data_IF_073142430542
#
_entry.id   IF_073142430542
#
_cell.length_a   1.000
_cell.length_b   1.000
_cell.length_c   1.000
_cell.angle_alpha   90.00
_cell.angle_beta   90.00
_cell.angle_gamma   90.00
#
_symmetry.space_group_name_H-M   'P 1'
#
loop_
_entity.id
_entity.type
_entity.pdbx_description
1 polymer ?
#
# COMPACT_ATOMS: atom_id res chain seq x y z
N UNK A 1 -29.51 28.03 19.06
CA UNK A 1 -27.91 27.93 19.07
C UNK A 1 -28.01 26.42 19.54
N UNK A 2 -28.73 25.70 19.04
CA UNK A 2 -27.51 24.11 19.70
C UNK A 2 -27.24 22.95 18.84
N UNK A 3 -27.07 23.39 17.10
CA UNK A 3 -26.38 22.05 16.84
C UNK A 3 -24.90 22.31 15.99
N UNK A 4 -24.59 23.21 16.71
CA UNK A 4 -23.28 23.13 16.06
C UNK A 4 -22.04 22.58 17.31
N UNK A 5 -22.40 22.03 18.61
CA UNK A 5 -21.68 21.57 19.65
C UNK A 5 -21.23 20.19 19.49
N UNK A 6 -22.69 19.40 19.21
CA UNK A 6 -22.85 18.03 18.71
C UNK A 6 -21.75 17.37 17.45
N UNK A 7 -21.72 17.92 16.35
CA UNK A 7 -20.98 18.13 15.18
C UNK A 7 -19.38 17.86 15.93
N UNK A 8 -19.05 19.14 16.47
CA UNK A 8 -17.68 19.09 16.67
C UNK A 8 -16.57 18.48 17.81
N UNK A 9 -17.88 17.76 18.86
CA UNK A 9 -18.04 16.83 20.10
C UNK A 9 -17.50 15.99 18.94
N UNK A 10 -17.89 15.12 18.02
CA UNK A 10 -17.91 14.19 17.26
C UNK A 10 -17.19 13.55 16.48
N UNK A 11 -16.49 15.05 16.07
CA UNK A 11 -15.18 14.80 15.20
C UNK A 11 -14.18 14.67 16.33
N UNK A 12 -14.26 15.44 17.31
CA UNK A 12 -13.13 15.78 18.02
C UNK A 12 -12.83 13.95 18.47
N UNK A 13 -13.97 13.42 19.26
CA UNK A 13 -14.06 12.50 19.58
C UNK A 13 -13.23 11.08 18.17
N UNK A 14 -13.67 11.18 17.15
CA UNK A 14 -13.05 10.28 16.02
C UNK A 14 -11.35 10.65 16.10
N UNK A 15 -11.06 12.12 15.92
CA UNK A 15 -9.18 12.54 16.33
C UNK A 15 -8.81 11.85 17.46
N UNK A 16 -8.77 12.16 18.42
CA UNK A 16 -8.69 11.34 19.40
C UNK A 16 -8.79 9.92 19.41
N UNK A 17 -9.65 9.46 18.76
CA UNK A 17 -9.74 7.82 18.88
C UNK A 17 -8.75 7.33 17.86
N UNK A 18 -8.66 8.49 16.59
CA UNK A 18 -7.01 8.08 15.79
C UNK A 18 -5.88 8.22 15.86
N UNK A 19 -5.84 9.22 17.26
CA UNK A 19 -4.53 9.27 17.92
C UNK A 19 -4.31 8.16 18.29
N UNK A 20 -5.30 7.89 19.53
CA UNK A 20 -5.14 6.80 20.50
C UNK A 20 -4.47 5.22 19.77
N UNK A 21 -5.06 4.85 18.84
CA UNK A 21 -4.49 3.67 17.89
C UNK A 21 -3.16 3.74 17.47
N UNK A 22 -2.68 5.30 16.78
CA UNK A 22 -1.07 5.21 16.75
C UNK A 22 -0.39 5.38 17.78
N UNK A 23 -0.67 5.93 19.18
CA UNK A 23 -0.18 6.15 20.37
C UNK A 23 0.33 5.02 20.85
N UNK A 24 -0.69 3.69 20.72
CA UNK A 24 -1.09 2.25 21.01
C UNK A 24 -0.19 1.09 19.98
N UNK A 25 -0.01 1.65 18.71
CA UNK A 25 0.59 0.63 17.95
C UNK A 25 2.26 1.00 17.88
N UNK A 26 2.87 2.63 18.34
CA UNK A 26 3.61 2.85 18.45
C UNK A 26 3.87 2.65 19.77
N UNK A 27 3.63 2.36 20.84
CA UNK A 27 4.20 2.11 22.16
C UNK A 27 4.41 0.02 22.11
N UNK A 28 3.46 -0.40 21.45
CA UNK A 28 3.74 -1.67 21.31
C UNK A 28 4.81 -2.23 19.99
N UNK A 29 4.94 -1.45 19.56
CA UNK A 29 6.16 -1.40 18.44
C UNK A 29 7.54 -1.13 19.07
N UNK A 30 7.28 -0.48 20.03
CA UNK A 30 8.40 -0.17 21.04
C UNK A 30 8.88 -0.92 21.57
N UNK A 31 7.76 -1.97 22.36
CA UNK A 31 8.18 -2.76 23.53
C UNK A 31 8.52 -3.84 22.94
N UNK A 32 8.03 -4.36 21.92
CA UNK A 32 8.42 -5.60 21.13
C UNK A 32 10.04 -5.69 20.13
N UNK A 33 10.41 -3.91 19.90
CA UNK A 33 11.51 -4.26 19.36
C UNK A 33 12.60 -3.86 20.93
N UNK A 34 12.51 -3.37 21.67
CA UNK A 34 13.35 -3.21 23.24
C UNK A 34 13.46 -4.63 23.67
N UNK A 35 12.37 -5.71 23.50
CA UNK A 35 12.36 -6.64 24.43
C UNK A 35 12.97 -7.51 23.84
N UNK A 36 12.82 -7.48 22.33
CA UNK A 36 13.69 -8.63 21.20
C UNK A 36 14.88 -8.29 21.54
N UNK A 37 15.53 -6.79 21.48
CA UNK A 37 17.20 -6.81 21.75
C UNK A 37 17.34 -7.47 23.03
N UNK A 38 16.37 -7.12 24.29
CA UNK A 38 16.46 -7.33 25.93
C UNK A 38 16.90 -8.82 25.56
N UNK A 39 16.08 -9.83 24.60
CA UNK A 39 16.62 -11.09 25.15
C UNK A 39 17.17 -11.65 24.08
N UNK A 40 17.53 -11.33 23.32
CA UNK A 40 18.63 -11.29 22.35
C UNK A 40 20.41 -10.70 22.48
N UNK A 41 20.14 -10.06 22.97
CA UNK A 41 21.44 -9.37 23.52
C UNK A 41 21.86 -10.10 24.39
N UNK A 42 23.30 -10.27 24.42
CA UNK A 42 24.36 -11.39 25.31
C UNK A 42 24.68 -10.18 26.83
N UNK A 43 24.64 -9.09 26.43
CA UNK A 43 24.91 -8.83 27.65
C UNK A 43 23.50 -8.55 28.43
N UNK A 44 22.70 -9.04 28.27
CA UNK A 44 21.27 -8.54 28.79
C UNK A 44 20.67 -9.95 29.33
N UNK A 45 19.60 -10.07 28.74
CA UNK A 45 19.31 -11.16 28.71
C UNK A 45 20.35 -12.95 28.57
N UNK A 46 20.70 -12.70 27.46
CA UNK A 46 21.87 -13.55 27.33
C UNK A 46 21.42 -15.20 26.55
N UNK A 47 20.16 -14.60 25.39
CA UNK A 47 19.77 -15.61 24.92
C UNK A 47 19.71 -14.98 23.19
N UNK A 48 20.88 -15.64 22.37
CA UNK A 48 21.28 -15.20 21.26
C UNK A 48 20.70 -16.17 20.19
N UNK A 49 19.56 -16.25 20.31
CA UNK A 49 18.88 -17.61 19.32
C UNK A 49 17.47 -16.80 18.68
N UNK A 50 17.51 -16.14 17.60
CA UNK A 50 16.96 -15.09 16.89
C UNK A 50 15.86 -16.13 15.91
N UNK A 51 15.93 -17.45 15.43
CA UNK A 51 15.86 -18.11 14.98
C UNK A 51 14.45 -18.62 16.11
N UNK A 52 14.91 -19.30 16.96
CA UNK A 52 14.05 -19.63 18.27
C UNK A 52 12.69 -18.55 18.46
N UNK A 53 13.25 -17.54 18.88
CA UNK A 53 12.72 -16.73 19.32
C UNK A 53 11.53 -16.34 18.33
N UNK A 54 11.72 -16.04 17.44
CA UNK A 54 10.61 -15.68 15.50
C UNK A 54 9.56 -16.90 15.55
N UNK A 55 10.26 -17.98 15.71
CA UNK A 55 9.76 -19.76 16.19
C UNK A 55 8.84 -19.71 16.98
N UNK A 56 8.96 -19.51 18.11
CA UNK A 56 8.16 -18.85 19.07
C UNK A 56 7.07 -18.18 18.95
N UNK A 57 7.28 -16.61 18.36
CA UNK A 57 6.28 -15.84 18.48
C UNK A 57 5.47 -15.93 16.64
N UNK A 58 5.93 -16.70 16.42
CA UNK A 58 4.80 -16.98 14.76
C UNK A 58 4.25 -18.32 15.30
N UNK A 59 4.37 -18.94 16.25
CA UNK A 59 3.53 -20.43 16.80
C UNK A 59 2.53 -19.86 17.77
N UNK A 60 3.21 -18.69 18.63
CA UNK A 60 2.00 -18.16 19.31
C UNK A 60 0.89 -16.97 18.53
N UNK A 61 1.33 -16.01 17.15
CA UNK A 61 0.36 -15.62 16.78
C UNK A 61 -0.37 -16.74 16.18
N UNK A 62 0.40 -17.48 15.35
CA UNK A 62 -0.85 -18.66 14.41
C UNK A 62 -1.65 -19.25 15.34
N UNK A 63 -1.15 -19.49 16.33
CA UNK A 63 -2.27 -19.93 17.23
C UNK A 63 -3.58 -19.47 17.51
N UNK A 64 -3.09 -18.16 18.42
CA UNK A 64 -4.60 -17.23 18.37
C UNK A 64 -5.00 -16.53 17.07
N UNK A 65 -4.36 -16.61 16.18
CA UNK A 65 -4.69 -16.19 14.67
C UNK A 65 -6.03 -17.00 14.54
N UNK A 66 -5.88 -18.64 14.86
CA UNK A 66 -6.71 -19.82 14.30
C UNK A 66 -7.81 -19.58 15.44
N UNK A 67 -7.57 -19.32 16.66
CA UNK A 67 -8.50 -19.09 17.77
C UNK A 67 -9.63 -17.98 17.72
N UNK A 68 -9.54 -16.84 16.93
CA UNK A 68 -9.69 -15.46 16.90
C UNK A 68 -10.79 -15.92 15.51
N UNK A 69 -10.02 -16.30 14.26
CA UNK A 69 -10.76 -16.65 13.31
C UNK A 69 -11.88 -18.07 13.53
N UNK A 70 -11.45 -18.92 13.93
CA UNK A 70 -12.37 -20.25 14.30
C UNK A 70 -13.16 -20.72 15.13
N UNK A 71 -12.70 -19.74 16.56
CA UNK A 71 -13.45 -19.71 17.70
C UNK A 71 -14.48 -18.97 18.31
N UNK A 72 -13.64 -17.88 17.69
CA UNK A 72 -14.40 -16.48 17.99
C UNK A 72 -14.70 -15.51 17.03
N UNK A 73 -14.90 -16.34 16.01
CA UNK A 73 -15.37 -15.84 14.44
C UNK A 73 -15.18 -14.01 14.12
N UNK A 74 -14.13 -13.70 14.82
CA UNK A 74 -14.09 -11.69 14.71
C UNK A 74 -13.40 -11.56 13.23
N UNK A 75 -13.12 -12.72 12.40
CA UNK A 75 -12.55 -12.04 10.95
C UNK A 75 -13.24 -13.39 10.62
N UNK A 76 -13.81 -12.63 9.32
CA UNK A 76 -14.73 -13.76 8.37
C UNK A 76 -13.49 -15.02 7.76
N UNK A 77 -13.96 -15.84 7.96
CA UNK A 77 -12.72 -16.55 7.45
C UNK A 77 -12.91 -16.66 5.63
N UNK A 78 -11.58 -15.91 5.25
CA UNK A 78 -11.30 -15.66 3.70
C UNK A 78 -10.77 -16.67 2.94
N UNK A 79 -11.86 -17.57 2.22
CA UNK A 79 -11.58 -18.26 1.64
C UNK A 79 -10.57 -18.37 0.03
N UNK A 80 -9.49 -19.01 0.55
CA UNK A 80 -8.47 -19.25 -0.57
C UNK A 80 -8.06 -20.08 -0.97
N UNK A 81 -8.11 -20.28 -2.58
CA UNK A 81 -7.83 -21.25 -3.22
C UNK A 81 -6.44 -21.99 -3.31
N UNK A 82 -6.44 -23.64 -3.05
CA UNK A 82 -5.10 -23.96 -2.69
C UNK A 82 -3.85 -23.75 -3.61
N UNK A 83 -4.27 -22.97 -5.03
CA UNK A 83 -3.76 -23.03 -6.01
C UNK A 83 -2.96 -21.69 -5.57
N UNK A 84 -3.75 -20.71 -5.44
CA UNK A 84 -3.32 -19.09 -4.90
C UNK A 84 -2.97 -19.27 -3.91
N UNK A 85 -2.55 -20.31 -2.68
CA UNK A 85 -2.09 -20.47 -1.47
C UNK A 85 -0.62 -20.72 -1.90
N UNK A 86 -0.57 -22.15 -2.51
CA UNK A 86 0.80 -22.08 -3.05
C UNK A 86 1.47 -21.25 -4.02
N UNK A 87 1.20 -20.72 -4.78
CA UNK A 87 1.52 -19.93 -5.85
C UNK A 87 2.33 -18.14 -5.41
N UNK A 88 0.83 -17.92 -4.57
CA UNK A 88 1.23 -16.43 -3.85
C UNK A 88 1.68 -16.38 -2.18
N UNK A 89 1.04 -17.26 -1.58
CA UNK A 89 1.66 -17.38 -0.24
C UNK A 89 2.50 -17.84 0.33
N UNK A 90 2.89 -18.66 -0.33
CA UNK A 90 3.84 -19.41 0.44
C UNK A 90 5.75 -19.10 0.03
N UNK A 91 5.81 -18.08 -1.58
CA UNK A 91 6.63 -17.54 -1.65
C UNK A 91 7.09 -16.15 -1.10
N UNK A 92 5.91 -15.43 -0.06
CA UNK A 92 5.73 -14.22 0.59
C UNK A 92 6.04 -15.27 1.79
N UNK A 93 5.55 -16.22 2.20
CA UNK A 93 5.94 -16.55 3.72
C UNK A 93 7.89 -16.82 3.92
N UNK A 94 7.83 -17.54 2.82
CA UNK A 94 9.41 -17.40 2.69
C UNK A 94 10.28 -16.34 2.75
N UNK A 95 10.21 -15.35 1.83
CA UNK A 95 10.56 -14.22 1.96
C UNK A 95 10.61 -13.85 3.39
N UNK A 96 9.05 -13.38 3.94
CA UNK A 96 9.34 -13.06 5.09
C UNK A 96 9.73 -13.56 6.62
N UNK A 97 10.15 -15.59 6.45
CA UNK A 97 10.69 -16.19 7.32
C UNK A 97 12.39 -15.68 7.06
N UNK A 98 12.70 -15.46 6.05
CA UNK A 98 14.50 -14.77 5.84
C UNK A 98 14.59 -13.48 6.63
N UNK A 99 13.47 -12.56 5.90
CA UNK A 99 13.61 -11.11 6.46
C UNK A 99 13.42 -11.42 7.95
N UNK A 100 12.85 -11.95 8.74
CA UNK A 100 12.40 -11.90 10.12
C UNK A 100 13.96 -12.83 10.83
N UNK A 101 14.07 -14.45 10.61
CA UNK A 101 15.51 -14.48 10.79
C UNK A 101 16.66 -13.11 10.84
N UNK A 102 17.51 -12.45 9.70
CA UNK A 102 18.03 -11.60 9.57
C UNK A 102 18.09 -10.12 10.04
N UNK A 103 16.67 -10.07 10.07
CA UNK A 103 16.34 -8.89 11.21
C UNK A 103 16.57 -9.12 12.40
N UNK A 104 16.29 -10.13 12.92
CA UNK A 104 16.20 -10.49 14.61
C UNK A 104 17.37 -10.88 14.48
N UNK A 105 18.51 -11.52 13.99
CA UNK A 105 19.92 -11.96 14.15
C UNK A 105 20.79 -10.35 13.96
N UNK A 106 20.55 -9.47 13.56
CA UNK A 106 20.81 -8.30 13.41
C UNK A 106 21.02 -7.57 14.84
N UNK A 107 20.10 -7.87 15.89
CA UNK A 107 19.72 -7.21 17.24
C UNK A 107 20.76 -8.14 18.26
N UNK A 108 21.73 -8.97 17.64
CA UNK A 108 22.97 -9.65 18.49
C UNK A 108 23.89 -8.74 18.31
N UNK A 109 23.98 -8.32 17.13
CA UNK A 109 25.66 -7.15 16.44
C UNK A 109 25.15 -5.57 16.96
N UNK A 110 24.11 -5.37 16.18
CA UNK A 110 23.83 -3.80 16.36
C UNK A 110 23.22 -3.11 17.20
N UNK A 111 23.29 -1.92 17.63
CA UNK A 111 22.21 -0.79 18.57
C UNK A 111 21.03 -0.96 17.72
N UNK A 112 19.84 -0.71 18.65
CA UNK A 112 18.67 -0.83 18.02
C UNK A 112 18.54 0.96 17.19
N UNK A 113 19.27 1.76 18.01
CA UNK A 113 19.24 3.22 16.88
C UNK A 113 20.31 2.89 15.25
N UNK A 114 20.91 1.95 15.38
CA UNK A 114 21.85 2.00 14.20
C UNK A 114 20.67 1.00 13.12
N UNK A 115 20.00 -0.07 13.81
CA UNK A 115 19.18 -1.30 13.13
C UNK A 115 18.35 -0.11 12.74
N UNK A 116 17.58 0.89 13.26
CA UNK A 116 16.43 1.63 12.63
C UNK A 116 16.94 2.43 11.69
N UNK A 117 18.05 3.46 11.55
CA UNK A 117 19.06 3.84 10.67
C UNK A 117 18.84 2.97 9.79
N UNK A 118 19.69 1.40 9.30
CA UNK A 118 19.85 0.93 8.25
C UNK A 118 18.41 1.26 7.83
N UNK A 119 16.97 0.64 8.48
CA UNK A 119 15.71 0.20 8.28
C UNK A 119 15.43 1.66 7.21
N UNK A 120 16.23 2.86 7.52
CA UNK A 120 15.42 4.20 6.70
C UNK A 120 16.17 3.81 5.29
N UNK A 121 16.64 2.91 4.58
CA UNK A 121 16.47 2.32 3.41
C UNK A 121 15.62 1.50 2.79
N UNK A 122 14.60 1.05 3.37
CA UNK A 122 13.61 0.32 3.33
C UNK A 122 12.51 1.06 1.68
N UNK A 123 12.14 2.11 2.15
CA UNK A 123 12.05 2.94 0.86
C UNK A 123 12.54 2.77 -0.60
N UNK A 124 13.98 2.97 -0.27
CA UNK A 124 15.20 2.68 -1.39
C UNK A 124 15.00 1.22 -2.00
N UNK A 125 14.69 0.01 -0.86
CA UNK A 125 14.96 -1.02 -1.09
C UNK A 125 13.52 -1.51 -2.12
N UNK A 126 12.04 -0.54 -1.75
CA UNK A 126 10.88 -1.16 -2.29
C UNK A 126 10.86 -0.40 -3.81
N UNK A 127 11.39 0.56 -3.56
CA UNK A 127 11.06 1.28 -4.85
C UNK A 127 11.94 0.68 -5.79
N UNK A 128 13.31 0.12 -5.74
CA UNK A 128 14.64 -0.90 -6.60
C UNK A 128 13.67 -1.62 -6.71
N UNK A 129 12.82 -2.35 -6.22
CA UNK A 129 12.40 -4.30 -6.29
C UNK A 129 11.23 -3.63 -7.13
N UNK A 130 10.27 -2.35 -7.01
CA UNK A 130 9.34 -1.98 -7.52
C UNK A 130 9.65 -1.97 -8.81
N UNK A 131 11.16 -0.82 -9.19
CA UNK A 131 11.12 -1.36 -10.98
C UNK A 131 12.16 -2.58 -11.41
N UNK A 132 12.52 -3.10 -10.83
CA UNK A 132 12.98 -4.73 -11.28
C UNK A 132 11.73 -5.80 -11.45
N UNK A 133 11.00 -5.72 -10.75
CA UNK A 133 9.43 -6.45 -10.84
C UNK A 133 8.71 -5.51 -11.82
N UNK A 134 8.90 -4.58 -12.70
CA UNK A 134 8.15 -3.81 -13.43
C UNK A 134 6.87 -3.47 -12.99
N UNK A 135 6.43 -3.39 -11.76
CA UNK A 135 5.12 -2.44 -10.88
C UNK A 135 5.72 -1.14 -10.89
N UNK A 136 6.73 -0.58 -10.94
CA UNK A 136 6.94 0.76 -10.66
C UNK A 136 7.87 1.30 -11.95
N UNK A 137 7.56 2.91 -12.61
CA UNK A 137 8.22 3.50 -13.48
C UNK A 137 9.53 4.40 -13.26
N UNK A 138 10.62 4.46 -13.82
CA UNK A 138 11.40 4.76 -13.53
C UNK A 138 11.18 6.43 -13.40
N UNK A 139 11.84 7.04 -12.51
CA UNK A 139 12.13 8.67 -12.22
C UNK A 139 12.83 8.74 -11.90
N UNK A 140 13.32 9.86 -12.45
CA UNK A 140 14.96 10.45 -12.16
C UNK A 140 15.06 11.22 -10.58
N UNK A 141 13.60 12.11 -10.75
CA UNK A 141 13.39 12.48 -9.33
C UNK A 141 13.59 11.76 -8.24
N UNK A 142 12.82 10.89 -7.87
CA UNK A 142 12.19 9.97 -7.00
C UNK A 142 14.10 8.97 -7.33
N UNK A 143 14.45 8.67 -7.97
CA UNK A 143 16.18 8.30 -7.48
C UNK A 143 17.13 9.00 -7.01
N UNK A 144 17.10 10.35 -7.52
CA UNK A 144 18.10 11.18 -6.60
C UNK A 144 17.85 11.03 -5.54
N UNK A 145 16.61 11.25 -4.95
CA UNK A 145 16.07 11.47 -3.33
C UNK A 145 16.06 10.15 -2.81
N UNK A 146 16.48 8.51 -3.58
CA UNK A 146 16.86 7.48 -2.74
C UNK A 146 18.12 7.70 -2.66
N UNK A 147 19.11 8.54 -3.58
CA UNK A 147 20.89 8.68 -3.35
C UNK A 147 20.75 9.33 -2.18
N UNK A 148 20.02 10.28 -2.14
CA UNK A 148 20.17 11.10 -0.62
C UNK A 148 20.27 10.51 0.58
N UNK A 149 18.84 9.76 0.48
CA UNK A 149 18.84 8.83 1.49
C UNK A 149 20.06 7.73 1.99
N UNK A 150 20.58 7.31 0.71
CA UNK A 150 21.70 6.43 0.73
C UNK A 150 22.71 6.92 1.71
N UNK A 151 22.98 7.90 0.74
CA UNK A 151 24.40 9.17 1.71
C UNK A 151 23.94 8.89 2.96
N UNK A 152 23.07 9.93 3.30
CA UNK A 152 22.73 10.20 4.95
C UNK A 152 23.02 8.67 5.69
N UNK A 153 22.60 7.66 5.11
CA UNK A 153 22.56 6.42 5.75
C UNK A 153 24.09 5.64 6.01
N UNK A 154 24.82 6.24 5.03
CA UNK A 154 26.27 5.76 5.17
C UNK A 154 27.45 6.48 5.71
N UNK A 155 26.96 7.67 5.88
CA UNK A 155 27.30 8.67 6.70
C UNK A 155 27.03 8.40 8.01
N UNK A 156 26.37 8.31 8.12
CA UNK A 156 25.77 7.94 9.81
C UNK A 156 26.34 6.23 10.34
N UNK A 157 26.61 5.37 9.33
CA UNK A 157 27.25 4.13 9.62
C UNK A 157 28.79 4.46 9.92
N UNK A 158 29.12 5.16 8.87
CA UNK A 158 30.55 5.47 9.69
C UNK A 158 30.83 6.67 10.86
N UNK A 159 29.81 7.01 11.13
CA UNK A 159 30.21 7.67 12.75
C UNK A 159 29.73 6.62 13.52
N UNK A 160 29.62 5.32 13.64
CA UNK A 160 28.65 4.41 14.62
C UNK A 160 29.66 3.90 15.06
N UNK A 161 29.34 3.45 16.39
CA UNK A 161 30.03 3.36 18.06
C UNK A 161 30.39 1.92 17.52
N UNK A 162 29.22 1.41 17.38
CA UNK A 162 29.25 -0.23 17.50
C UNK A 162 29.32 -0.86 15.99
N UNK A 163 29.77 -0.23 15.23
CA UNK A 163 29.90 -0.95 13.69
C UNK A 163 30.05 -2.32 13.29
N UNK A 164 29.36 -3.22 13.48
CA UNK A 164 29.93 -4.48 13.19
C UNK A 164 29.34 -4.91 11.09
N UNK A 165 30.02 -5.20 10.68
CA UNK A 165 29.57 -4.93 9.26
C UNK A 165 29.29 -6.39 8.93
N UNK A 166 28.82 -7.94 9.99
CA UNK A 166 28.73 -8.85 9.53
C UNK A 166 26.66 -8.40 10.06
N UNK A 167 26.73 -7.94 11.00
CA UNK A 167 25.36 -7.11 11.60
C UNK A 167 24.12 -5.55 10.49
N UNK A 168 25.18 -5.26 9.58
CA UNK A 168 25.14 -4.36 8.38
C UNK A 168 24.66 -5.81 7.54
N UNK A 169 25.30 -6.10 7.53
CA UNK A 169 25.05 -7.66 5.86
C UNK A 169 23.66 -8.39 6.38
N UNK A 170 23.65 -8.59 7.83
CA UNK A 170 22.28 -9.42 7.77
C UNK A 170 21.28 -8.22 7.94
N UNK A 171 21.48 -7.11 8.33
CA UNK A 171 20.18 -6.08 8.36
C UNK A 171 19.80 -5.35 7.03
N UNK A 172 20.49 -5.31 6.23
CA UNK A 172 20.86 -4.74 4.62
C UNK A 172 19.72 -5.82 3.98
N UNK A 173 20.14 -7.37 4.24
CA UNK A 173 19.70 -8.36 3.63
C UNK A 173 18.35 -8.55 4.08
N UNK A 174 17.93 -8.11 5.39
CA UNK A 174 16.22 -8.49 5.72
C UNK A 174 15.45 -7.51 5.40
N UNK A 175 16.42 -6.02 5.33
CA UNK A 175 15.50 -4.98 4.68
C UNK A 175 15.32 -5.67 2.84
N UNK A 176 16.13 -6.24 2.55
CA UNK A 176 15.92 -6.48 0.87
C UNK A 176 14.64 -7.43 0.72
N UNK A 177 15.17 -8.40 1.52
CA UNK A 177 13.88 -9.64 1.35
C UNK A 177 12.79 -9.21 1.61
N UNK A 178 12.71 -8.10 2.93
CA UNK A 178 11.27 -7.54 3.47
C UNK A 178 10.84 -6.24 2.32
N UNK A 179 11.57 -5.78 1.48
CA UNK A 179 11.02 -5.35 0.40
C UNK A 179 10.36 -6.06 -0.94
N UNK A 180 11.42 -6.88 -1.27
CA UNK A 180 10.65 -8.30 -1.71
C UNK A 180 8.87 -8.56 -1.56
N UNK A 181 9.13 -8.76 -0.10
CA UNK A 181 8.05 -9.46 0.10
C UNK A 181 6.82 -8.23 -0.22
N UNK A 182 6.96 -6.55 0.19
CA UNK A 182 6.07 -5.73 0.34
C UNK A 182 5.37 -5.74 -1.00
N UNK A 183 6.47 -5.62 -2.11
CA UNK A 183 6.37 -5.49 -3.22
C UNK A 183 5.40 -6.85 -3.80
N UNK A 184 5.49 -8.18 -3.65
CA UNK A 184 4.79 -8.92 -4.12
C UNK A 184 3.70 -8.58 -3.28
N UNK A 185 3.31 -8.50 -2.18
CA UNK A 185 1.94 -8.12 -1.36
C UNK A 185 1.16 -7.38 -2.34
N UNK A 186 2.21 -6.42 -2.63
CA UNK A 186 0.97 -4.96 -3.66
C UNK A 186 1.27 -5.45 -5.03
N UNK A 187 1.42 -6.53 -5.57
CA UNK A 187 1.18 -6.81 -6.40
C UNK A 187 0.29 -7.69 -6.71
N UNK A 188 0.03 -8.84 -5.91
CA UNK A 188 -1.15 -9.63 -5.36
C UNK A 188 -2.07 -9.02 -4.92
N UNK A 189 -2.15 -7.92 -4.69
CA UNK A 189 -3.42 -7.28 -4.31
C UNK A 189 -3.80 -6.47 -5.25
N UNK A 190 -3.11 -6.06 -6.30
CA UNK A 190 -3.63 -5.20 -7.29
C UNK A 190 -3.72 -6.19 -8.67
N UNK A 191 -3.26 -7.51 -9.00
CA UNK A 191 -3.49 -8.26 -9.77
C UNK A 191 -5.08 -9.09 -9.33
N UNK A 192 -5.18 -9.58 -8.33
CA UNK A 192 -5.92 -10.42 -7.42
C UNK A 192 -7.29 -9.85 -7.20
N UNK A 193 -7.08 -8.51 -6.90
CA UNK A 193 -8.18 -7.66 -6.53
C UNK A 193 -8.63 -7.95 -4.80
N UNK A 194 -7.95 -9.30 -4.12
CA UNK A 194 -7.95 -9.68 -2.87
C UNK A 194 -7.94 -8.57 -1.65
N UNK A 195 -8.55 -8.53 -0.91
CA UNK A 195 -8.51 -7.32 0.33
C UNK A 195 -7.93 -8.41 1.53
N UNK A 196 -6.75 -8.48 1.51
CA UNK A 196 -6.87 -9.26 2.95
C UNK A 196 -6.41 -8.35 3.92
N UNK A 197 -6.96 -8.92 4.68
CA UNK A 197 -6.84 -8.24 6.42
C UNK A 197 -5.70 -8.58 7.27
N UNK A 198 -5.04 -7.58 7.95
CA UNK A 198 -3.58 -7.97 8.17
C UNK A 198 -3.66 -9.41 9.55
N UNK A 199 -5.24 -9.64 10.07
CA UNK A 199 -5.08 -10.74 10.70
C UNK A 199 -5.40 -12.02 9.69
N UNK A 200 -6.02 -12.19 8.75
CA UNK A 200 -5.94 -13.37 8.06
C UNK A 200 -4.95 -13.65 7.21
N UNK A 201 -3.80 -12.08 6.85
CA UNK A 201 -2.58 -12.42 6.21
C UNK A 201 -1.52 -12.95 7.38
N UNK A 202 -1.43 -12.93 8.15
CA UNK A 202 -1.23 -13.48 9.60
C UNK A 202 -1.46 -15.15 9.71
N UNK A 203 -2.57 -15.23 10.12
CA UNK A 203 -3.30 -16.40 10.12
C UNK A 203 -2.85 -17.29 8.45
N UNK A 204 -2.81 -17.52 7.53
CA UNK A 204 -1.88 -17.58 6.30
C UNK A 204 -0.71 -17.57 6.30
N UNK A 205 0.06 -16.33 6.44
CA UNK A 205 1.47 -16.58 6.20
C UNK A 205 2.02 -16.61 7.48
N UNK A 206 1.71 -17.07 8.38
CA UNK A 206 2.30 -17.49 9.77
C UNK A 206 2.88 -19.03 9.99
N UNK A 207 1.91 -20.24 9.30
CA UNK A 207 2.12 -21.24 9.55
C UNK A 207 3.09 -21.66 8.65
N UNK A 208 3.51 -20.80 7.31
CA UNK A 208 4.42 -20.87 6.25
C UNK A 208 6.01 -20.63 7.08
N UNK A 209 5.66 -19.35 7.54
CA UNK A 209 7.17 -18.79 8.17
C UNK A 209 7.45 -20.02 9.11
N UNK A 210 6.86 -20.99 9.80
CA UNK A 210 7.69 -21.89 10.62
C UNK A 210 8.36 -23.08 10.24
N UNK A 211 7.04 -23.19 8.93
CA UNK A 211 7.79 -24.55 8.33
C UNK A 211 9.01 -24.09 7.57
N UNK A 212 9.10 -22.78 6.83
CA UNK A 212 10.35 -22.01 6.33
C UNK A 212 11.65 -21.60 7.65
N UNK A 213 11.10 -21.54 8.89
CA UNK A 213 12.54 -21.06 9.81
C UNK A 213 12.77 -22.67 10.55
N UNK A 214 11.94 -23.54 10.47
CA UNK A 214 12.55 -24.92 10.71
C UNK A 214 13.47 -25.31 10.37
N UNK A 215 13.76 -25.06 8.88
CA UNK A 215 14.83 -25.58 8.36
C UNK A 215 15.81 -25.38 9.03
N UNK A 216 16.53 -23.93 8.59
CA UNK A 216 17.36 -23.26 9.15
C UNK A 216 17.64 -23.49 10.87
N UNK A 217 16.53 -23.36 11.31
CA UNK A 217 16.96 -23.35 12.94
C UNK A 217 17.23 -24.77 13.30
N UNK A 218 17.30 -26.27 12.24
CA UNK A 218 17.44 -27.56 12.69
C UNK A 218 19.28 -27.52 12.21
N UNK A 219 19.95 -26.57 11.39
CA UNK A 219 21.13 -26.52 11.40
C UNK A 219 21.91 -25.27 11.79
N UNK A 220 21.31 -24.43 12.90
CA UNK A 220 21.87 -23.22 13.39
C UNK A 220 21.83 -23.32 14.47
N UNK A 221 20.74 -23.25 15.23
CA UNK A 221 20.22 -23.02 16.48
C UNK A 221 20.22 -24.29 17.60
N UNK A 222 19.68 -25.04 16.62
CA UNK A 222 19.27 -26.51 17.60
C UNK A 222 20.33 -27.06 18.11
N UNK A 223 21.39 -27.47 17.57
CA UNK A 223 22.41 -28.13 17.55
C UNK A 223 23.06 -27.39 19.17
N UNK A 224 23.50 -25.98 18.88
CA UNK A 224 23.78 -25.00 19.78
C UNK A 224 22.68 -24.77 21.52
N UNK A 225 21.46 -25.23 21.31
CA UNK A 225 20.45 -25.41 22.13
C UNK A 225 20.27 -26.81 23.12
N UNK A 226 21.23 -27.80 21.93
CA UNK A 226 20.79 -29.08 22.91
C UNK A 226 22.16 -29.08 23.91
N UNK A 227 23.50 -28.36 23.27
CA UNK A 227 24.49 -28.45 23.90
C UNK A 227 24.34 -27.49 25.36
N UNK A 228 23.49 -27.00 24.99
CA UNK A 228 23.15 -25.89 25.91
C UNK A 228 22.15 -26.76 27.43
N UNK A 229 22.24 -27.79 27.66
CA UNK A 229 21.61 -28.87 28.31
C UNK A 229 21.16 -27.95 30.14
N UNK A 230 21.65 -26.51 30.20
CA UNK A 230 21.20 -25.45 31.26
C UNK A 230 19.94 -24.68 31.35
N UNK A 231 19.74 -24.38 29.64
CA UNK A 231 18.59 -23.67 29.23
C UNK A 231 17.36 -23.85 30.03
N UNK A 232 16.87 -23.24 31.25
CA UNK A 232 15.40 -23.31 31.39
C UNK A 232 14.85 -22.56 30.90
N UNK A 233 13.51 -22.67 30.24
CA UNK A 233 12.91 -22.17 29.34
C UNK A 233 11.69 -20.95 30.29
N UNK A 234 11.53 -19.85 30.24
CA UNK A 234 11.30 -18.87 30.66
C UNK A 234 9.58 -18.46 30.13
N UNK A 235 8.55 -18.90 30.73
CA UNK A 235 7.61 -19.09 30.06
C UNK A 235 6.94 -17.73 29.60
N UNK A 236 7.16 -17.14 31.20
CA UNK A 236 6.57 -16.13 31.32
C UNK A 236 7.12 -14.67 30.61
N UNK A 237 8.27 -14.65 30.29
CA UNK A 237 9.23 -13.94 29.14
C UNK A 237 9.12 -14.15 27.76
N UNK A 238 9.01 -15.21 27.54
CA UNK A 238 8.72 -16.04 26.19
C UNK A 238 7.04 -15.41 25.53
N UNK A 239 6.22 -15.85 26.72
CA UNK A 239 4.73 -15.70 26.63
C UNK A 239 4.79 -14.30 26.59
N UNK A 240 5.12 -13.20 27.19
CA UNK A 240 4.25 -11.96 27.64
C UNK A 240 5.50 -11.32 25.95
N UNK A 241 6.52 -11.45 25.62
CA UNK A 241 7.23 -11.05 24.67
C UNK A 241 6.23 -11.15 23.28
N UNK A 242 5.81 -12.38 23.22
CA UNK A 242 4.96 -13.19 22.10
C UNK A 242 3.33 -12.37 22.17
N UNK A 243 2.87 -12.46 23.16
CA UNK A 243 1.88 -11.46 23.32
C UNK A 243 2.03 -10.50 22.85
N UNK A 244 3.41 -9.69 22.96
CA UNK A 244 3.05 -7.90 22.51
C UNK A 244 3.77 -8.05 21.40
N UNK A 245 4.12 -9.05 20.30
CA UNK A 245 4.10 -9.47 18.79
C UNK A 245 2.55 -9.57 18.46
N UNK A 246 2.41 -10.20 18.88
CA UNK A 246 0.54 -10.36 18.57
C UNK A 246 -0.36 -9.25 18.70
N UNK A 247 0.25 -8.64 20.12
CA UNK A 247 -1.16 -7.34 20.28
C UNK A 247 -0.65 -6.21 19.10
N UNK A 248 0.92 -6.29 18.86
CA UNK A 248 1.25 -4.95 17.86
C UNK A 248 0.71 -5.75 16.21
N UNK A 249 0.33 -6.42 16.00
CA UNK A 249 -0.30 -7.19 15.11
C UNK A 249 -1.52 -6.97 14.95
N UNK A 250 -2.41 -7.03 16.04
CA UNK A 250 -3.76 -6.30 16.10
C UNK A 250 -4.28 -5.23 16.37
N UNK A 251 -2.70 -4.17 16.50
CA UNK A 251 -2.82 -2.58 16.78
C UNK A 251 -2.86 -2.58 15.27
N UNK A 252 -1.86 -3.38 14.32
CA UNK A 252 -1.65 -2.64 13.10
C UNK A 252 -3.38 -2.91 12.33
N UNK A 253 -4.43 -3.55 12.89
CA UNK A 253 -5.15 -4.02 11.88
C UNK A 253 -5.88 -3.16 11.94
N UNK A 254 -6.48 -2.78 13.72
CA UNK A 254 -7.67 -2.10 13.84
C UNK A 254 -6.48 -0.27 13.30
N UNK A 255 -5.30 -0.22 13.69
CA UNK A 255 -5.23 1.23 13.00
C UNK A 255 -5.19 0.91 11.35
N UNK A 256 -4.94 -0.14 10.50
CA UNK A 256 -5.40 0.29 9.22
C UNK A 256 -7.03 0.26 8.75
N UNK A 257 -7.75 0.03 9.66
CA UNK A 257 -8.75 0.01 9.52
C UNK A 257 -9.83 1.28 9.93
N UNK A 258 -9.32 2.18 10.45
CA UNK A 258 -9.56 3.06 11.39
C UNK A 258 -9.17 4.38 11.06
N UNK A 259 -7.38 3.97 10.27
CA UNK A 259 -6.82 5.82 9.33
C UNK A 259 -6.39 5.35 8.14
N UNK A 260 -6.27 6.55 7.62
CA UNK A 260 -5.56 6.93 6.26
C UNK A 260 -4.24 6.01 5.84
N UNK A 261 -4.16 5.57 4.80
CA UNK A 261 -2.53 5.52 4.23
C UNK A 261 -1.65 6.34 4.60
N UNK A 262 -1.95 7.73 4.72
CA UNK A 262 -0.78 8.83 4.98
C UNK A 262 -1.04 8.90 6.49
N UNK A 263 -1.99 8.78 7.43
CA UNK A 263 -1.31 8.84 8.81
C UNK A 263 -0.78 7.92 9.32
N UNK A 264 -0.87 6.75 8.64
CA UNK A 264 0.47 5.50 8.67
C UNK A 264 1.67 5.63 8.47
N UNK A 265 1.55 6.59 7.30
CA UNK A 265 3.45 6.48 6.78
C UNK A 265 3.79 7.98 7.66
N UNK A 266 2.70 8.95 7.97
CA UNK A 266 3.36 9.97 9.13
C UNK A 266 4.42 9.42 10.28
N UNK A 267 2.76 8.56 10.50
CA UNK A 267 3.15 8.04 12.31
C UNK A 267 4.58 6.66 11.92
N UNK A 268 4.52 6.34 11.15
CA UNK A 268 5.44 5.48 11.02
C UNK A 268 6.81 6.42 11.37
N UNK A 269 7.37 7.18 10.62
CA UNK A 269 8.25 8.56 10.50
C UNK A 269 8.52 8.60 12.04
N UNK A 270 7.67 8.77 12.94
CA UNK A 270 7.91 9.52 14.05
C UNK A 270 7.71 8.42 15.02
N UNK A 271 7.74 7.24 14.58
CA UNK A 271 7.71 6.00 15.37
C UNK A 271 8.84 6.16 15.44
N UNK A 272 9.94 5.91 14.00
CA UNK A 272 11.21 5.78 14.28
C UNK A 272 11.68 6.33 14.56
N UNK A 273 11.50 7.90 15.39
CA UNK A 273 12.52 9.02 15.56
C UNK A 273 12.38 9.03 17.21
N UNK A 274 11.15 8.85 17.74
CA UNK A 274 11.04 8.41 18.81
C UNK A 274 11.61 7.43 19.32
N UNK A 275 12.47 6.19 18.58
CA UNK A 275 12.85 4.93 19.12
C UNK A 275 14.39 5.14 18.89
N UNK A 276 14.84 6.06 18.29
CA UNK A 276 15.94 6.47 17.75
C UNK A 276 16.14 6.91 19.22
N UNK A 277 15.52 8.01 19.69
CA UNK A 277 15.64 9.04 20.79
C UNK A 277 15.49 8.07 21.97
N UNK A 278 14.82 7.18 21.89
CA UNK A 278 14.82 6.09 23.13
C UNK A 278 15.82 5.20 23.15
N UNK A 279 16.56 5.01 22.60
CA UNK A 279 17.64 4.26 22.34
C UNK A 279 18.76 4.68 22.91
N UNK A 280 19.00 6.10 22.41
CA UNK A 280 20.11 6.97 23.13
C UNK A 280 19.75 7.34 24.67
N UNK A 281 18.66 7.71 25.08
CA UNK A 281 18.23 8.08 25.91
C UNK A 281 17.84 6.77 27.26
N UNK A 282 17.84 5.98 27.23
CA UNK A 282 17.35 4.64 27.94
C UNK A 282 18.03 3.26 27.76
N UNK A 283 18.24 2.79 26.34
CA UNK A 283 19.34 2.66 25.96
C UNK A 283 21.10 2.68 26.63
N UNK A 284 20.99 3.74 26.34
CA UNK A 284 22.22 4.50 26.28
C UNK A 284 23.05 4.30 25.14
N UNK A 285 22.63 4.04 24.30
CA UNK A 285 23.42 3.76 23.19
C UNK A 285 24.43 4.78 22.81
N UNK A 286 25.29 4.65 22.17
CA UNK A 286 26.74 6.13 22.01
C UNK A 286 26.57 6.47 20.64
N UNK A 287 25.37 8.01 20.80
CA UNK A 287 25.70 8.29 19.29
C UNK A 287 26.16 9.42 19.19
N UNK A 288 27.30 9.37 18.12
CA UNK A 288 28.31 10.79 17.50
C UNK A 288 27.53 11.49 16.98
N UNK A 289 28.35 13.00 16.86
CA UNK A 289 27.61 14.18 15.91
C UNK A 289 27.21 13.69 14.90
N UNK A 290 28.11 12.83 13.99
CA UNK A 290 28.68 12.64 12.63
C UNK A 290 27.25 11.19 12.74
N UNK A 291 26.95 10.46 13.30
CA UNK A 291 25.91 9.84 13.14
C UNK A 291 24.48 10.54 13.40
N UNK A 292 24.37 11.71 14.13
CA UNK A 292 23.08 12.42 14.28
C UNK A 292 23.22 13.63 13.17
N UNK A 293 24.18 13.94 12.25
CA UNK A 293 23.92 14.40 11.25
C UNK A 293 23.54 14.15 10.07
N UNK A 294 24.17 12.07 9.66
CA UNK A 294 24.24 11.44 8.73
C UNK A 294 22.27 10.82 9.18
N UNK A 295 21.53 10.75 10.17
CA UNK A 295 20.45 10.78 10.77
C UNK A 295 19.25 11.96 9.83
N UNK A 296 20.00 12.95 10.81
CA UNK A 296 19.08 14.28 9.92
C UNK A 296 19.16 14.17 8.42
N UNK A 297 20.36 13.78 7.82
CA UNK A 297 19.85 14.12 6.37
C UNK A 297 19.00 12.24 5.55
N UNK A 298 19.40 11.57 6.27
CA UNK A 298 18.26 10.40 5.76
C UNK A 298 17.14 10.36 5.80
N UNK A 299 16.65 11.10 7.09
CA UNK A 299 15.77 11.31 7.39
C UNK A 299 14.38 12.39 6.78
N UNK A 300 15.38 13.55 6.29
CA UNK A 300 15.30 14.62 5.25
C UNK A 300 14.76 14.23 3.99
N UNK A 301 15.56 13.49 3.35
CA UNK A 301 14.87 12.55 2.48
C UNK A 301 14.01 11.65 2.59
N UNK A 302 13.86 10.74 3.42
CA UNK A 302 12.68 9.69 3.48
C UNK A 302 11.13 10.87 3.75
N UNK A 303 11.42 11.82 4.58
CA UNK A 303 10.19 12.43 4.73
C UNK A 303 9.82 13.03 3.41
N UNK A 304 10.51 13.94 2.90
CA UNK A 304 11.18 14.47 1.20
C UNK A 304 10.15 13.49 0.22
N UNK A 305 10.34 12.45 0.71
CA UNK A 305 10.14 10.73 -0.22
C UNK A 305 8.39 10.80 -0.02
N UNK A 306 8.16 10.85 1.30
CA UNK A 306 6.91 10.35 1.70
C UNK A 306 6.30 11.69 1.11
N UNK A 307 6.66 12.73 1.47
CA UNK A 307 5.35 13.84 1.06
C UNK A 307 5.21 14.20 -0.88
N UNK A 308 6.28 13.85 -0.96
CA UNK A 308 5.91 13.88 -2.98
C UNK A 308 5.23 12.52 -2.82
N UNK A 309 5.14 11.05 -2.61
CA UNK A 309 4.53 10.29 -3.00
C UNK A 309 3.12 9.95 -2.52
N UNK A 310 2.62 11.15 -1.18
CA UNK A 310 0.97 11.51 -0.67
C UNK A 310 0.98 12.58 -1.64
N UNK A 311 1.41 13.24 -2.43
CA UNK A 311 1.18 14.53 -2.88
C UNK A 311 1.00 13.90 -4.60
N UNK A 312 1.15 12.72 -5.04
CA UNK A 312 0.54 11.83 -6.01
C UNK A 312 -0.42 10.45 -5.89
N UNK A 313 -0.87 10.48 -4.49
CA UNK A 313 -1.58 9.65 -3.91
C UNK A 313 -2.85 10.83 -3.88
N UNK A 314 -2.92 11.89 -3.40
CA UNK A 314 -4.00 12.86 -3.42
C UNK A 314 -4.46 13.23 -5.03
N UNK A 315 -2.90 13.73 -5.80
CA UNK A 315 -3.40 14.03 -7.11
C UNK A 315 -4.61 12.75 -8.04
N UNK A 316 -3.41 11.79 -7.68
CA UNK A 316 -4.70 10.75 -8.35
C UNK A 316 -6.10 10.02 -7.91
N UNK A 317 -6.28 10.93 -6.39
CA UNK A 317 -7.43 10.47 -5.66
C UNK A 317 -8.69 11.23 -6.42
N UNK A 318 -8.13 12.58 -6.35
CA UNK A 318 -8.68 14.06 -7.05
C UNK A 318 -8.98 13.63 -8.42
N UNK A 319 -8.62 13.28 -9.28
CA UNK A 319 -8.67 12.65 -11.05
C UNK A 319 -9.51 11.56 -10.56
N UNK A 320 -9.77 10.74 -9.95
CA UNK A 320 -10.51 9.72 -9.68
C UNK A 320 -11.68 10.56 -9.15
N UNK A 321 -12.42 11.48 -8.56
CA UNK A 321 -13.58 11.84 -8.60
C UNK A 321 -13.61 12.77 -9.21
N UNK A 322 -12.94 13.59 -9.89
CA UNK A 322 -13.11 14.59 -11.07
C UNK A 322 -13.79 13.39 -12.36
N UNK A 323 -13.17 12.30 -12.16
CA UNK A 323 -13.75 11.49 -13.43
C UNK A 323 -15.12 10.68 -13.28
N UNK A 324 -15.40 10.63 -11.84
CA UNK A 324 -16.67 10.25 -11.70
C UNK A 324 -17.77 11.01 -11.64
N UNK A 325 -17.71 12.07 -11.47
CA UNK A 325 -18.51 13.49 -11.37
C UNK A 325 -18.98 13.56 -13.00
N UNK A 326 -17.97 13.97 -13.87
CA UNK A 326 -17.97 13.72 -15.29
C UNK A 326 -19.00 12.66 -15.91
N UNK A 327 -18.57 11.30 -15.16
CA UNK A 327 -19.50 10.05 -15.81
C UNK A 327 -20.75 10.39 -15.14
N UNK A 328 -21.38 10.54 -13.65
CA UNK A 328 -22.55 10.91 -13.19
C UNK A 328 -23.23 12.09 -14.08
N UNK A 329 -22.31 13.21 -14.39
CA UNK A 329 -22.58 14.55 -15.03
C UNK A 329 -23.40 13.83 -16.11
N UNK A 330 -22.87 13.11 -16.86
CA UNK A 330 -23.16 12.72 -18.41
C UNK A 330 -24.11 11.75 -18.11
N UNK A 331 -24.74 10.63 -17.44
CA UNK A 331 -25.63 9.96 -17.54
C UNK A 331 -26.79 10.60 -16.78
N UNK A 332 -26.62 11.98 -16.12
CA UNK A 332 -27.74 13.27 -15.93
C UNK A 332 -28.09 13.51 -16.84
N UNK A 333 -27.45 14.14 -18.17
CA UNK A 333 -27.82 14.29 -19.02
C UNK A 333 -28.41 13.63 -20.21
N UNK A 334 -27.87 12.46 -19.96
CA UNK A 334 -28.79 11.36 -21.26
C UNK A 334 -30.16 11.08 -20.74
N UNK A 335 -30.00 11.03 -19.15
CA UNK A 335 -31.32 10.66 -18.73
C UNK A 335 -32.95 12.17 -18.72
N UNK A 336 -32.14 13.35 -18.80
CA UNK A 336 -32.80 14.48 -19.12
C UNK A 336 -33.02 14.53 -20.91
N UNK A 337 -32.32 13.95 -21.55
CA UNK A 337 -32.64 13.97 -23.47
C UNK A 337 -33.90 12.81 -23.57
N UNK A 338 -33.55 12.06 -22.41
CA UNK A 338 -34.52 10.66 -22.40
C UNK A 338 -36.32 11.23 -21.75
N UNK A 339 -35.91 11.93 -21.08
CA UNK A 339 -36.98 12.77 -20.70
C UNK A 339 -37.76 13.55 -21.42
N UNK A 340 -36.82 14.10 -22.10
CA UNK A 340 -37.39 16.06 -22.93
C UNK A 340 -37.86 15.15 -24.01
N UNK A 341 -37.62 13.40 -24.58
CA UNK A 341 -38.03 12.84 -25.71
C UNK A 341 -39.56 12.61 -25.26
N UNK A 342 -39.95 12.32 -24.33
CA UNK A 342 -41.25 12.91 -23.65
C UNK A 342 -42.29 14.12 -23.81
N UNK A 343 -42.69 13.67 -25.47
CA UNK A 343 -43.31 15.24 -25.89
C UNK A 343 -44.89 14.86 -25.20
N UNK A 344 -45.53 16.45 -24.40
CA UNK A 344 -46.58 16.86 -24.28
C UNK A 344 -47.46 16.12 -25.69
N UNK A 345 -48.53 15.81 -25.86
CA UNK A 345 -49.54 15.14 -26.42
C UNK A 345 -49.87 16.58 -27.11
N UNK A 346 -49.73 17.13 -27.53
CA UNK A 346 -50.24 18.68 -27.97
C UNK A 346 -49.93 19.76 -28.80
N UNK A 347 -48.36 19.39 -29.68
CA UNK A 347 -47.94 20.07 -30.86
C UNK A 347 -48.47 19.61 -31.85
N UNK A 348 -48.47 20.62 -32.80
CA UNK A 348 -48.25 20.86 -34.20
C UNK A 348 -47.46 19.99 -34.99
N UNK A 349 -47.92 19.61 -36.17
CA UNK A 349 -46.80 18.14 -36.83
C UNK A 349 -45.35 19.07 -36.91
N UNK A 350 -45.51 20.31 -37.42
CA UNK A 350 -44.03 20.91 -38.14
C UNK A 350 -43.55 21.55 -36.67
N UNK A 351 -43.72 21.68 -35.66
CA UNK A 351 -43.26 21.64 -34.30
C UNK A 351 -42.61 20.86 -34.08
N UNK A 352 -43.25 19.76 -33.78
CA UNK A 352 -42.51 18.41 -32.82
C UNK A 352 -41.37 17.63 -34.29
N UNK A 353 -41.19 17.91 -35.96
CA UNK A 353 -40.39 18.08 -36.44
C UNK A 353 -38.66 18.63 -36.20
N UNK A 354 -38.76 19.99 -36.24
CA UNK A 354 -38.60 21.04 -35.94
C UNK A 354 -37.29 20.80 -34.38
N UNK A 355 -38.38 20.96 -33.63
CA UNK A 355 -37.25 20.00 -31.98
C UNK A 355 -37.07 18.82 -32.25
N UNK A 356 -37.37 17.90 -32.92
CA UNK A 356 -36.25 16.52 -32.51
C UNK A 356 -35.37 16.84 -33.81
N UNK A 357 -35.47 17.45 -34.79
CA UNK A 357 -34.26 17.70 -35.43
C UNK A 357 -33.07 18.78 -34.81
N UNK A 358 -33.50 19.68 -33.92
CA UNK A 358 -32.86 20.35 -32.73
C UNK A 358 -32.06 19.86 -31.82
N UNK A 359 -33.10 18.67 -31.20
CA UNK A 359 -32.38 17.67 -30.40
C UNK A 359 -31.49 17.16 -30.94
N UNK A 360 -31.76 16.64 -32.13
CA UNK A 360 -30.35 15.31 -32.73
C UNK A 360 -29.36 16.09 -33.05
N UNK A 361 -29.95 17.24 -33.37
CA UNK A 361 -27.92 18.57 -34.09
C UNK A 361 -27.19 18.50 -32.45
N UNK A 362 -27.86 18.74 -31.56
CA UNK A 362 -27.15 19.13 -30.26
C UNK A 362 -26.84 17.74 -30.06
N UNK A 363 -27.79 16.70 -29.90
CA UNK A 363 -26.69 15.71 -29.47
C UNK A 363 -25.63 15.14 -30.36
N UNK A 364 -26.11 15.21 -31.74
CA UNK A 364 -24.98 14.91 -32.83
C UNK A 364 -24.14 15.81 -32.15
N UNK A 365 -23.84 17.16 -32.37
CA UNK A 365 -22.92 18.37 -31.50
C UNK A 365 -22.09 17.73 -30.84
N UNK A 366 -22.92 17.37 -29.19
CA UNK A 366 -22.44 17.06 -27.88
C UNK A 366 -21.52 15.59 -28.00
N UNK A 367 -21.66 14.66 -28.81
CA UNK A 367 -21.07 13.10 -28.94
C UNK A 367 -20.07 13.56 -29.99
N UNK A 368 -19.93 14.16 -30.94
CA UNK A 368 -18.82 14.33 -31.88
C UNK A 368 -17.77 15.77 -30.96
N UNK A 369 -18.23 16.54 -30.12
CA UNK A 369 -17.33 16.85 -29.19
C UNK A 369 -16.54 16.29 -27.81
N UNK A 370 -17.78 14.88 -27.57
CA UNK A 370 -16.91 14.13 -26.59
C UNK A 370 -16.26 13.33 -27.16
N UNK A 371 -16.23 12.40 -28.62
CA UNK A 371 -15.48 11.70 -29.32
C UNK A 371 -14.25 12.36 -29.63
N UNK A 372 -14.46 13.98 -30.11
CA UNK A 372 -13.00 15.00 -29.91
C UNK A 372 -11.92 15.04 -28.56
N UNK A 373 -12.93 14.89 -27.76
CA UNK A 373 -12.02 14.92 -26.12
C UNK A 373 -11.40 13.88 -26.49
N UNK A 374 -12.12 12.79 -26.38
CA UNK A 374 -11.81 11.27 -26.54
C UNK A 374 -10.26 10.88 -27.12
N UNK A 375 -10.22 11.22 -28.28
CA UNK A 375 -9.32 11.16 -29.82
C UNK A 375 -8.16 12.17 -29.23
N UNK A 376 -8.32 14.03 -28.69
CA UNK A 376 -7.67 14.28 -28.47
C UNK A 376 -6.79 14.20 -26.88
N UNK A 377 -7.32 12.95 -26.28
CA UNK A 377 -6.93 12.72 -25.34
C UNK A 377 -5.67 10.89 -24.96
N UNK A 378 -6.02 10.34 -26.21
CA UNK A 378 -5.40 9.09 -26.89
C UNK A 378 -4.02 9.97 -27.99
N UNK A 379 -3.80 11.36 -28.44
CA UNK A 379 -2.67 11.44 -29.26
C UNK A 379 -1.46 12.45 -28.51
N UNK A 380 -2.02 12.17 -27.08
CA UNK A 380 -0.97 13.52 -26.38
C UNK A 380 0.54 12.11 -26.86
N UNK A 381 1.34 12.20 -27.38
CA UNK A 381 2.54 12.17 -27.91
C UNK A 381 3.09 12.49 -29.55
N UNK A 382 3.31 13.55 -29.82
CA UNK A 382 4.26 14.44 -30.81
C UNK A 382 3.61 15.69 -30.39
N UNK A 383 4.51 16.31 -30.20
CA UNK A 383 4.74 18.58 -30.29
C UNK A 383 4.40 18.46 -31.80
N UNK A 384 3.81 18.99 -32.51
CA UNK A 384 3.42 20.26 -33.39
C UNK A 384 2.62 21.73 -33.91
N UNK A 385 3.35 22.23 -33.57
CA UNK A 385 2.38 23.56 -33.86
C UNK A 385 1.68 23.23 -35.41
N UNK A 386 0.14 23.33 -35.64
CA UNK A 386 -0.26 23.57 -36.74
C UNK A 386 -1.46 24.87 -36.23
N UNK A 387 -1.35 25.44 -37.66
CA UNK A 387 -2.38 27.12 -37.40
C UNK A 387 -3.82 26.40 -37.60
N UNK A 388 -4.57 27.69 -36.92
CA UNK A 388 -6.21 27.24 -37.14
C UNK A 388 -6.34 28.07 -38.95
N UNK A 389 -6.62 26.45 -39.65
CA UNK A 389 -7.63 26.38 -41.14
C UNK A 389 -8.19 25.33 -41.27
N UNK A 390 -8.80 24.87 -41.23
CA UNK A 390 -9.31 23.43 -42.14
C UNK A 390 -9.57 21.92 -40.90
N UNK A 391 -10.83 21.74 -40.82
CA UNK A 391 -11.52 20.41 -40.03
C UNK A 391 -11.39 19.29 -41.47
N UNK A 392 -10.55 18.53 -41.08
CA UNK A 392 -10.23 17.34 -41.85
C UNK A 392 -11.65 16.17 -42.20
N UNK A 393 -12.20 16.37 -43.45
CA UNK A 393 -13.17 14.91 -43.66
C UNK A 393 -12.39 13.70 -43.54
N UNK A 394 -12.63 13.30 -42.40
CA UNK A 394 -12.48 11.74 -42.27
C UNK A 394 -13.60 10.92 -43.05
N UNK A 395 -13.08 9.11 -43.66
CA UNK A 395 -13.93 8.98 -44.55
C UNK A 395 -14.43 7.90 -43.96
N UNK A 396 -15.71 7.40 -43.88
CA UNK A 396 -16.68 6.14 -43.12
C UNK A 396 -15.66 5.32 -43.05
N UNK A 397 -15.23 4.92 -43.99
CA UNK A 397 -13.94 3.66 -43.87
C UNK A 397 -13.22 3.74 -42.41
N UNK A 398 -12.74 4.46 -42.42
CA UNK A 398 -11.83 4.76 -41.30
C UNK A 398 -11.94 5.14 -39.91
N UNK A 399 -13.83 5.33 -39.92
CA UNK A 399 -14.05 5.74 -38.57
C UNK A 399 -14.97 3.80 -38.04
N UNK A 400 -14.79 3.09 -39.23
CA UNK A 400 -15.37 1.74 -38.68
C UNK A 400 -13.98 1.15 -37.87
N UNK A 401 -13.42 0.84 -38.13
CA UNK A 401 -11.79 0.70 -37.87
C UNK A 401 -11.21 0.74 -36.81
N UNK A 402 -11.90 2.14 -35.99
CA UNK A 402 -11.59 2.76 -34.53
C UNK A 402 -12.20 2.45 -33.45
N UNK A 403 -13.58 2.00 -33.71
CA UNK A 403 -14.60 1.52 -32.67
C UNK A 403 -14.42 0.22 -32.13
N UNK A 404 -15.16 -0.12 -30.76
CA UNK A 404 -14.68 -0.97 -30.31
C UNK A 404 -16.40 -1.57 -30.42
N UNK A 405 -16.27 -3.44 -30.55
CA UNK A 405 -17.69 -3.53 -31.27
C UNK A 405 -19.01 -2.96 -30.20
N UNK A 406 -18.50 -3.22 -29.22
CA UNK A 406 -19.88 -2.96 -28.08
C UNK A 406 -20.38 -1.47 -28.19
N UNK A 407 -19.57 -0.55 -28.98
CA UNK A 407 -20.14 0.85 -29.35
C UNK A 407 -21.18 0.33 -30.66
N UNK A 408 -20.09 -0.19 -31.75
CA UNK A 408 -20.94 -0.83 -32.78
C UNK A 408 -22.45 -0.79 -33.14
N UNK A 409 -22.64 -2.13 -31.76
CA UNK A 409 -24.18 -2.57 -31.61
C UNK A 409 -25.23 -1.43 -30.95
N UNK A 410 -24.74 -0.38 -30.27
CA UNK A 410 -25.55 0.17 -29.50
C UNK A 410 -25.96 1.31 -30.88
N UNK A 411 -24.79 1.80 -31.85
CA UNK A 411 -24.70 2.68 -32.44
C UNK A 411 -26.26 2.29 -33.88
N UNK A 412 -26.29 0.71 -34.01
CA UNK A 412 -26.86 -0.30 -34.99
C UNK A 412 -28.24 -0.37 -34.27
N UNK A 413 -28.39 -0.50 -33.14
CA UNK A 413 -29.49 -0.47 -32.04
C UNK A 413 -30.02 0.98 -32.19
N UNK A 414 -29.72 2.02 -32.48
CA UNK A 414 -29.92 3.35 -32.14
C UNK A 414 -30.74 3.67 -33.71
N UNK A 415 -29.97 3.70 -34.85
CA UNK A 415 -30.37 3.89 -36.11
C UNK A 415 -31.27 3.13 -36.66
N UNK A 416 -31.24 1.98 -35.88
CA UNK A 416 -32.60 0.60 -36.33
C UNK A 416 -33.86 1.22 -35.48
N UNK A 417 -34.38 1.81 -34.18
CA UNK A 417 -35.07 2.57 -33.56
C UNK A 417 -35.58 3.42 -34.62
N UNK A 418 -37.23 2.76 -35.05
CA UNK A 418 -38.28 3.45 -35.39
C UNK A 418 -38.20 4.86 -36.50
N UNK A 419 -36.87 4.93 -36.72
CA UNK A 419 -36.66 6.32 -37.51
C UNK A 419 -36.55 6.07 -38.92
N UNK A 420 -35.88 4.44 -39.51
CA UNK A 420 -36.40 4.62 -40.86
C UNK A 420 -37.61 4.23 -41.34
N UNK A 421 -38.31 3.04 -40.71
CA UNK A 421 -39.87 3.08 -41.47
C UNK A 421 -40.93 4.28 -41.26
N UNK A 422 -40.08 5.62 -40.77
CA UNK A 422 -41.38 6.88 -41.09
C UNK A 422 -40.86 7.59 -41.83
N UNK A 423 -39.39 7.39 -42.39
CA UNK A 423 -38.52 8.47 -43.82
C UNK A 423 -39.34 7.50 -45.32
N UNK A 424 -39.76 6.60 -45.34
CA UNK A 424 -39.88 5.08 -46.10
C UNK A 424 -41.46 6.14 -46.85
N UNK A 425 -42.34 6.81 -45.84
CA UNK A 425 -43.90 6.55 -45.71
C UNK A 425 -43.75 8.42 -46.20
N UNK A 426 -42.56 9.02 -46.63
CA UNK A 426 -42.49 10.63 -46.71
C UNK A 426 -41.61 11.04 -47.82
N UNK A 427 -41.09 10.30 -48.47
CA UNK A 427 -40.51 10.24 -50.01
C UNK A 427 -40.90 9.08 -50.68
#
# INVERSE_FOLDING_TARGET
>A
MGKGGALTDGVIKKILLSYSYVAVWIFLSFTVIVYNKYILDRKLYNWPFPISLTMIHMTFCSTLAVLLVRVFGVVEPVSMSRELYLSSVVPIGALYSVSLWLSNSAYIYLSVSFIQMLKALMPVAVYTIGILFKKDSFKTDTMANMLSISVGVAIAAYGEAKFDSWGVFLQLGAVAFEATRLVMIQILLTSKGITLNPITSLYYVAPCCLVFLFVPWIFVEYPVLKESSSFHFDFVIFGTNSFCAFALNLAVFLLVGKTSALTMNVAGVVKDWLLIAFSWSVIKDTVTPLNLFGYGLAFLGVAYYNHSKLQALKAKEAQKKAQQADEEAGRVAFVDILYMGSFPRGLTPAAQTQTCLCACVDFALAFSKSLSDVVYRKGSRTKTTISRSHTPYISPEELNSLLPFSVKTKVETLLNCEFCELLEKFD
#
